data_IF_461939805917
#
_entry.id   IF_461939805917
#
_cell.length_a   1.000
_cell.length_b   1.000
_cell.length_c   1.000
_cell.angle_alpha   90.00
_cell.angle_beta   90.00
_cell.angle_gamma   90.00
#
_symmetry.space_group_name_H-M   'P 1'
#
loop_
_entity.id
_entity.type
_entity.pdbx_description
1 polymer ?
#
# COMPACT_ATOMS: atom_id res chain seq x y z
N UNK A 1 -6.91 22.51 8.99
CA UNK A 1 -7.34 21.53 8.57
C UNK A 1 -7.83 20.12 8.96
N UNK A 2 -7.98 19.39 8.92
CA UNK A 2 -8.28 18.24 8.75
C UNK A 2 -7.67 17.55 7.97
N UNK A 3 -6.36 16.52 7.91
CA UNK A 3 -6.45 15.35 6.60
C UNK A 3 -7.42 14.20 6.40
N UNK A 4 -7.69 14.45 5.14
CA UNK A 4 -8.64 13.05 4.35
C UNK A 4 -7.87 12.36 5.11
N UNK A 5 -8.50 10.90 5.40
CA UNK A 5 -8.48 9.81 5.30
C UNK A 5 -7.74 9.25 4.07
N UNK A 6 -6.85 8.59 3.81
CA UNK A 6 -6.72 8.04 2.03
C UNK A 6 -6.34 6.23 2.68
N UNK A 7 -6.84 5.73 1.88
CA UNK A 7 -6.17 4.32 1.64
C UNK A 7 -5.73 3.72 0.12
N UNK A 8 -4.25 3.51 0.20
CA UNK A 8 -4.17 2.56 -0.44
C UNK A 8 -3.90 1.25 -0.64
N UNK A 9 -4.47 0.70 -1.85
CA UNK A 9 -4.93 -0.91 -1.95
C UNK A 9 -4.07 -1.58 -3.09
N UNK A 10 -3.25 -2.01 -2.62
CA UNK A 10 -1.99 -3.07 -3.59
C UNK A 10 -3.18 -4.15 -4.44
N UNK A 11 -3.52 -4.22 -5.70
CA UNK A 11 -3.83 -5.69 -6.49
C UNK A 11 -2.91 -6.19 -7.20
N UNK A 12 -2.85 -7.10 -6.93
CA UNK A 12 -2.10 -7.99 -7.85
C UNK A 12 -1.83 -9.88 -7.49
N UNK A 13 -1.48 -10.55 -8.40
CA UNK A 13 -1.07 -11.96 -7.71
C UNK A 13 0.68 -11.79 -7.31
N UNK A 14 1.22 -12.31 -6.41
CA UNK A 14 2.63 -12.91 -6.32
C UNK A 14 3.09 -13.78 -6.33
N UNK A 15 1.93 -14.62 -6.77
CA UNK A 15 2.30 -15.75 -7.37
C UNK A 15 2.39 -15.82 -8.78
N UNK A 16 2.33 -14.75 -9.36
CA UNK A 16 1.77 -14.75 -10.94
C UNK A 16 3.20 -13.71 -11.38
N UNK A 17 3.96 -14.06 -11.88
CA UNK A 17 5.50 -13.22 -12.43
C UNK A 17 5.26 -11.72 -12.31
N UNK A 18 5.19 -11.11 -13.10
CA UNK A 18 5.13 -9.63 -13.01
C UNK A 18 3.90 -9.06 -12.20
N UNK A 19 2.82 -9.29 -11.83
CA UNK A 19 1.39 -9.07 -11.55
C UNK A 19 1.53 -8.84 -10.38
N UNK A 20 2.77 -8.98 -9.31
CA UNK A 20 3.19 -8.39 -7.95
C UNK A 20 3.40 -6.75 -7.88
N UNK A 21 3.50 -6.52 -8.84
CA UNK A 21 3.92 -5.25 -8.86
C UNK A 21 2.77 -3.75 -7.77
N UNK A 22 1.79 -4.49 -8.15
CA UNK A 22 0.54 -3.27 -7.03
C UNK A 22 0.90 -3.60 -5.23
N UNK A 23 0.80 -5.01 -5.60
CA UNK A 23 1.05 -5.76 -3.73
C UNK A 23 2.41 -5.21 -3.67
N UNK A 24 3.25 -5.18 -4.21
CA UNK A 24 4.88 -4.75 -3.57
C UNK A 24 5.20 -3.19 -3.58
N UNK A 25 4.73 -2.39 -4.62
CA UNK A 25 4.01 -1.12 -4.62
C UNK A 25 3.65 -0.51 -3.07
N UNK A 26 2.48 -1.24 -2.97
CA UNK A 26 1.58 -0.92 -1.18
C UNK A 26 2.83 -1.35 -0.49
N UNK A 27 3.65 -2.52 -0.35
CA UNK A 27 4.01 -2.53 1.01
C UNK A 27 5.69 -1.21 0.99
N UNK A 28 5.92 -1.00 -0.30
CA UNK A 28 6.85 -0.07 -0.07
C UNK A 28 6.75 1.47 0.49
N UNK A 29 5.38 1.62 -0.12
CA UNK A 29 4.68 3.15 0.30
C UNK A 29 4.29 3.05 1.85
N UNK A 30 3.78 1.61 2.05
CA UNK A 30 3.75 1.64 3.71
C UNK A 30 5.25 1.92 4.83
N UNK A 31 5.85 1.42 4.02
CA UNK A 31 7.53 1.45 4.74
C UNK A 31 7.58 3.04 4.72
N UNK A 32 7.46 3.61 3.96
CA UNK A 32 7.69 5.28 3.32
C UNK A 32 6.71 6.29 4.59
N UNK A 33 5.28 5.89 4.14
CA UNK A 33 4.73 6.63 5.53
C UNK A 33 4.70 6.01 6.71
N UNK A 34 5.36 5.06 7.01
CA UNK A 34 5.33 4.65 8.75
C UNK A 34 7.00 5.27 8.79
N UNK A 35 7.72 5.89 7.94
CA UNK A 35 9.21 6.52 8.40
C UNK A 35 8.76 8.00 8.98
N UNK A 36 7.74 8.24 7.89
CA UNK A 36 7.26 9.56 7.88
C UNK A 36 6.07 9.74 9.13
N UNK A 37 5.78 8.77 9.92
CA UNK A 37 4.78 8.78 10.50
C UNK A 37 3.27 9.34 10.14
N UNK A 38 2.79 9.35 8.71
CA UNK A 38 1.81 9.41 8.05
C UNK A 38 1.05 8.54 9.16
N UNK A 39 0.04 9.32 9.72
CA UNK A 39 -1.47 8.09 10.12
C UNK A 39 -2.56 8.59 9.44
N UNK A 40 -2.34 9.05 8.48
CA UNK A 40 -3.86 9.62 7.53
C UNK A 40 -4.12 8.72 6.44
N UNK A 41 -2.57 7.97 6.06
CA UNK A 41 -3.06 6.51 5.23
C UNK A 41 -2.87 4.98 5.71
N UNK A 42 -3.76 4.37 5.31
CA UNK A 42 -4.35 3.33 5.47
C UNK A 42 -3.43 2.25 4.89
N UNK A 43 -3.52 1.01 4.86
CA UNK A 43 -2.42 0.41 3.36
C UNK A 43 -3.12 -1.19 3.36
N UNK A 44 -3.82 -1.85 2.80
CA UNK A 44 -4.02 -2.90 2.63
C UNK A 44 -4.16 -3.61 1.36
N UNK A 45 -3.81 -4.97 1.03
CA UNK A 45 -3.82 -5.70 -0.60
C UNK A 45 -4.51 -6.86 -0.63
N UNK A 46 -5.39 -7.26 -1.56
CA UNK A 46 -5.54 -8.24 -1.92
C UNK A 46 -4.36 -9.75 -2.92
N UNK A 47 -4.21 -10.47 -1.60
CA UNK A 47 -4.08 -11.79 -2.08
C UNK A 47 -4.37 -13.18 -2.21
N UNK A 48 -4.36 -13.22 -3.55
CA UNK A 48 -4.93 -15.04 -3.92
C UNK A 48 -3.64 -15.70 -3.95
#
# INVERSE_FOLDING_TARGET
MQLKKVLIYGYGNPGRQDDAVGVMCAQELEKWATDLRFKFIDFDSNYH
#
